data_IF_875876080792
#
_entry.id   IF_875876080792
#
_cell.length_a   1.000
_cell.length_b   1.000
_cell.length_c   1.000
_cell.angle_alpha   90.00
_cell.angle_beta   90.00
_cell.angle_gamma   90.00
#
_symmetry.space_group_name_H-M   'P 1'
#
loop_
_entity.id
_entity.type
_entity.pdbx_description
1 polymer ?
#
# COMPACT_ATOMS: atom_id res chain seq x y z
N UNK A 1 14.55 24.32 15.17
CA UNK A 1 14.40 23.05 15.96
C UNK A 1 15.64 22.32 15.09
N UNK A 2 16.13 21.69 16.55
CA UNK A 2 17.88 20.81 15.95
C UNK A 2 17.20 19.83 15.04
N UNK A 3 17.75 19.72 13.62
CA UNK A 3 17.62 18.78 12.51
C UNK A 3 17.76 17.37 13.13
N UNK A 4 18.60 17.03 14.23
CA UNK A 4 18.77 15.87 14.83
C UNK A 4 17.90 15.53 15.75
N UNK A 5 17.00 16.45 16.45
CA UNK A 5 15.83 16.42 17.48
C UNK A 5 14.46 16.04 16.35
N UNK A 6 14.37 16.56 15.07
CA UNK A 6 13.62 16.59 13.84
C UNK A 6 13.64 14.80 13.65
N UNK A 7 14.37 14.43 13.12
CA UNK A 7 14.57 13.36 13.26
C UNK A 7 14.36 12.12 13.83
N UNK A 8 14.97 12.33 15.14
CA UNK A 8 14.21 11.34 16.07
C UNK A 8 12.79 11.34 16.26
N UNK A 9 12.00 12.53 15.99
CA UNK A 9 10.73 12.54 16.08
C UNK A 9 9.85 12.29 14.96
N UNK A 10 10.17 12.21 13.92
CA UNK A 10 10.08 11.98 12.09
C UNK A 10 10.20 10.50 12.26
N UNK A 11 11.25 9.71 12.97
CA UNK A 11 11.40 8.02 13.08
C UNK A 11 10.19 7.35 14.14
N UNK A 12 9.98 8.31 15.10
CA UNK A 12 9.23 7.78 16.02
C UNK A 12 7.46 7.68 15.26
N UNK A 13 7.24 8.69 14.64
CA UNK A 13 5.77 9.11 13.86
C UNK A 13 5.88 8.09 13.03
N UNK A 14 6.94 7.80 12.44
CA UNK A 14 6.54 7.43 11.12
C UNK A 14 6.60 6.12 11.19
N UNK A 15 7.67 5.07 12.48
CA UNK A 15 7.73 4.25 12.73
C UNK A 15 6.13 3.16 13.65
N UNK A 16 5.81 4.26 14.39
CA UNK A 16 4.65 4.41 14.79
C UNK A 16 3.35 4.09 13.92
N UNK A 17 3.09 4.77 12.60
CA UNK A 17 2.14 5.08 11.81
C UNK A 17 2.34 3.56 11.01
N UNK A 18 2.98 3.25 10.64
CA UNK A 18 3.71 2.10 9.82
C UNK A 18 3.23 1.43 10.36
N UNK A 19 3.30 0.43 11.71
CA UNK A 19 3.00 -0.51 12.31
C UNK A 19 1.88 -0.25 12.52
N UNK A 20 0.68 0.73 12.85
CA UNK A 20 -0.31 0.79 12.88
C UNK A 20 -1.14 0.69 11.91
N UNK A 21 -0.30 0.64 10.33
CA UNK A 21 -1.09 0.04 9.27
C UNK A 21 -0.79 -1.20 8.81
N UNK A 22 0.66 -1.75 8.92
CA UNK A 22 0.86 -3.02 9.37
C UNK A 22 0.44 -4.02 10.00
N UNK A 23 0.53 -3.38 11.13
CA UNK A 23 -0.10 -4.56 11.80
C UNK A 23 -1.50 -5.16 12.89
N UNK A 24 -1.99 -3.54 12.70
CA UNK A 24 -3.21 -3.11 13.25
C UNK A 24 -4.26 -2.91 12.35
N UNK A 25 -3.70 -3.23 11.07
CA UNK A 25 -4.94 -2.18 10.26
C UNK A 25 -5.71 -1.08 10.07
N UNK A 26 -4.47 -0.33 10.55
CA UNK A 26 -5.48 0.88 11.39
C UNK A 26 -4.62 2.51 10.89
N UNK A 27 -5.15 3.16 9.88
CA UNK A 27 -4.37 4.16 9.41
C UNK A 27 -4.50 5.56 10.49
N UNK A 28 -3.08 5.95 11.12
CA UNK A 28 -3.26 6.85 11.90
C UNK A 28 -2.85 8.35 11.52
N UNK A 29 -2.27 7.92 10.15
CA UNK A 29 -2.46 9.33 9.17
C UNK A 29 -2.65 8.66 7.46
N UNK A 30 -2.62 10.05 7.08
CA UNK A 30 -2.69 9.62 5.45
C UNK A 30 -1.64 9.30 4.78
N UNK A 31 -1.97 8.74 4.03
CA UNK A 31 -0.56 8.35 2.69
C UNK A 31 0.10 9.19 1.99
N UNK A 32 -0.68 10.39 1.97
CA UNK A 32 0.30 11.71 1.39
C UNK A 32 0.99 12.60 2.60
N UNK A 33 0.22 12.43 3.73
CA UNK A 33 1.32 13.03 5.18
C UNK A 33 2.39 12.03 5.05
N UNK A 34 2.17 10.84 5.33
CA UNK A 34 3.27 9.81 5.70
C UNK A 34 4.33 10.04 4.29
N UNK A 35 3.98 9.88 3.55
CA UNK A 35 5.26 10.01 1.99
C UNK A 35 6.08 11.58 2.40
N UNK A 36 5.23 12.37 2.76
CA UNK A 36 6.05 13.73 2.73
C UNK A 36 6.57 13.72 4.00
N UNK A 37 6.28 13.33 5.28
CA UNK A 37 6.83 13.16 6.27
C UNK A 37 8.26 12.58 6.23
N UNK A 38 8.19 11.03 5.47
CA UNK A 38 8.73 10.01 4.95
C UNK A 38 10.17 10.72 4.21
N UNK A 39 9.77 11.88 3.26
CA UNK A 39 10.93 12.03 2.43
C UNK A 39 11.58 13.47 3.23
N UNK A 40 10.78 14.04 4.13
CA UNK A 40 11.24 15.09 5.12
C UNK A 40 12.59 14.24 6.08
N UNK A 41 12.09 13.31 6.31
CA UNK A 41 13.10 12.64 6.96
C UNK A 41 14.25 11.94 6.24
N UNK A 42 14.25 11.51 5.40
CA UNK A 42 15.23 11.12 3.91
C UNK A 42 16.21 12.22 3.99
N UNK A 43 15.27 13.42 3.46
CA UNK A 43 16.56 14.64 3.40
C UNK A 43 17.07 14.94 4.84
N UNK A 44 16.68 14.85 5.69
CA UNK A 44 17.14 15.14 6.90
C UNK A 44 18.73 14.54 7.33
N UNK A 45 18.17 13.18 7.20
CA UNK A 45 19.21 11.87 7.31
C UNK A 45 20.43 12.19 6.27
N UNK A 46 20.32 12.39 5.36
CA UNK A 46 20.95 12.75 4.07
C UNK A 46 22.08 14.12 4.78
N UNK A 47 21.27 15.06 4.36
CA UNK A 47 22.16 16.42 5.04
C UNK A 47 22.63 16.09 6.14
N UNK A 48 22.54 15.47 7.34
CA UNK A 48 22.93 15.39 8.71
C UNK A 48 23.94 14.33 8.82
N UNK A 49 23.84 13.40 7.36
CA UNK A 49 24.63 12.22 8.10
C UNK A 49 24.54 11.27 9.09
N UNK A 50 23.06 11.60 9.68
CA UNK A 50 22.73 10.94 11.01
C UNK A 50 21.44 10.13 10.84
N UNK A 51 21.17 8.77 11.17
CA UNK A 51 20.10 8.03 11.02
C UNK A 51 19.61 7.41 12.31
N UNK A 52 18.75 7.26 12.60
CA UNK A 52 18.51 6.28 13.90
C UNK A 52 18.40 4.88 13.17
N UNK A 53 18.99 3.47 13.88
CA UNK A 53 18.58 2.17 13.53
C UNK A 53 17.57 1.42 13.50
N UNK A 54 16.50 2.49 13.81
CA UNK A 54 15.20 2.19 13.79
C UNK A 54 14.15 3.05 12.56
N UNK A 55 14.88 4.19 11.90
CA UNK A 55 14.28 4.73 11.30
C UNK A 55 13.84 3.98 9.98
N UNK A 56 12.73 4.34 9.17
CA UNK A 56 11.85 3.40 8.69
C UNK A 56 12.16 3.92 6.95
N UNK A 57 13.59 4.96 6.86
CA UNK A 57 14.46 4.91 5.86
C UNK A 57 15.85 4.08 5.67
N UNK A 58 15.74 3.40 6.92
CA UNK A 58 16.97 2.30 6.71
C UNK A 58 16.44 0.95 7.18
N UNK A 59 14.87 0.34 7.58
CA UNK A 59 14.51 -0.54 7.43
C UNK A 59 13.49 -0.92 5.98
N UNK A 60 13.02 -2.18 5.57
CA UNK A 60 12.52 -2.49 5.08
C UNK A 60 11.27 -2.96 4.96
N UNK A 61 10.75 -3.10 6.61
CA UNK A 61 9.50 -3.48 7.26
C UNK A 61 9.61 -3.34 8.71
N UNK A 62 8.71 -4.12 9.68
CA UNK A 62 8.36 -3.96 10.80
C UNK A 62 8.93 -5.43 11.42
N UNK A 63 9.04 -5.88 12.83
CA UNK A 63 8.96 -7.51 13.54
C UNK A 63 7.62 -7.68 12.93
N UNK A 64 7.88 -8.88 12.86
CA UNK A 64 7.11 -10.43 12.50
C UNK A 64 6.09 -10.86 13.70
N UNK A 65 4.68 -10.42 14.04
CA UNK A 65 4.49 -10.57 14.89
C UNK A 65 3.25 -11.61 14.22
N UNK A 66 3.56 -12.90 14.19
CA UNK A 66 3.07 -14.47 13.56
C UNK A 66 3.18 -15.49 14.33
N UNK A 67 2.37 -16.07 14.00
CA UNK A 67 2.48 -17.78 14.76
C UNK A 67 2.74 -18.28 13.66
N UNK A 68 2.97 -17.92 12.67
CA UNK A 68 3.42 -18.72 11.49
C UNK A 68 5.21 -19.01 11.59
N UNK A 69 5.70 -20.50 11.16
CA UNK A 69 7.11 -20.31 11.00
C UNK A 69 7.73 -19.15 10.19
N UNK A 70 8.82 -19.00 10.68
CA UNK A 70 9.83 -17.66 10.37
C UNK A 70 10.77 -18.08 9.65
N UNK A 71 11.70 -17.70 8.64
CA UNK A 71 12.54 -18.14 7.93
C UNK A 71 13.17 -16.75 7.20
N UNK A 72 14.76 -17.05 7.48
CA UNK A 72 15.68 -15.56 7.38
C UNK A 72 15.84 -15.90 5.99
N UNK A 73 15.54 -14.97 4.81
CA UNK A 73 16.02 -14.69 3.39
C UNK A 73 17.32 -14.93 3.39
N UNK A 74 18.04 -15.42 2.37
CA UNK A 74 19.31 -15.62 1.86
C UNK A 74 20.73 -14.62 1.44
N UNK A 75 19.11 -13.09 1.37
CA UNK A 75 19.51 -12.02 0.87
C UNK A 75 18.74 -11.26 1.66
N UNK A 76 18.64 -9.91 2.24
CA UNK A 76 18.18 -8.98 2.55
C UNK A 76 17.47 -8.85 1.38
N UNK A 77 15.98 -8.94 1.86
CA UNK A 77 14.82 -7.85 0.12
C UNK A 77 14.97 -5.94 0.57
N UNK A 78 15.67 -5.54 -0.12
CA UNK A 78 15.45 -3.90 -0.03
C UNK A 78 14.28 -3.61 -0.61
N UNK A 79 14.24 -2.08 -0.17
CA UNK A 79 13.17 -1.41 -0.68
C UNK A 79 13.56 -0.81 -1.80
N UNK A 80 12.79 -0.58 -2.71
CA UNK A 80 13.30 0.40 -4.24
C UNK A 80 13.34 1.91 -3.64
N UNK A 81 14.10 2.88 -4.56
CA UNK A 81 14.37 4.00 -4.41
C UNK A 81 13.43 4.76 -5.53
N UNK A 82 12.62 6.28 -4.72
CA UNK A 82 11.60 6.05 -5.55
C UNK A 82 11.81 7.75 -6.49
N UNK A 83 10.72 7.76 -7.56
CA UNK A 83 10.96 9.18 -7.49
C UNK A 83 9.02 9.39 -8.48
N UNK A 84 8.66 11.02 -8.15
CA UNK A 84 7.30 11.07 -9.11
C UNK A 84 7.53 12.01 -10.39
N UNK A 85 8.75 12.22 -10.39
CA UNK A 85 9.04 12.98 -11.45
C UNK A 85 9.47 12.17 -12.90
N UNK A 86 8.56 12.13 -13.94
CA UNK A 86 8.65 11.63 -14.92
C UNK A 86 9.82 11.66 -15.72
N UNK A 87 10.49 13.17 -16.42
CA UNK A 87 12.18 13.24 -16.71
C UNK A 87 13.33 12.10 -15.73
N UNK A 88 13.00 12.47 -14.32
CA UNK A 88 13.81 11.93 -13.80
C UNK A 88 14.14 10.63 -14.01
N UNK A 89 13.04 9.69 -14.52
CA UNK A 89 12.50 8.45 -14.62
C UNK A 89 13.28 8.08 -16.42
N UNK A 90 13.40 9.25 -16.98
CA UNK A 90 13.69 8.71 -18.63
C UNK A 90 15.28 8.94 -18.63
N UNK A 91 15.69 10.28 -17.58
CA UNK A 91 17.08 10.00 -17.34
C UNK A 91 17.75 9.19 -16.45
N UNK A 92 17.34 8.42 -15.79
CA UNK A 92 17.71 7.50 -14.82
C UNK A 92 18.19 5.83 -15.76
N UNK A 93 16.94 5.83 -16.99
CA UNK A 93 17.49 4.52 -17.80
C UNK A 93 18.32 5.23 -18.83
N UNK A 94 18.79 6.17 -19.10
CA UNK A 94 20.16 6.40 -19.89
C UNK A 94 19.95 5.98 -21.09
N UNK A 95 20.79 5.79 -21.33
CA UNK A 95 20.94 4.78 -23.02
C UNK A 95 21.26 3.24 -23.14
N UNK A 96 20.69 2.66 -21.77
CA UNK A 96 20.18 1.42 -21.64
C UNK A 96 18.96 0.86 -21.92
N UNK A 97 18.28 -0.05 -22.68
CA UNK A 97 17.45 -0.30 -22.25
C UNK A 97 16.32 -0.57 -20.83
N UNK A 98 15.08 -0.87 -20.32
CA UNK A 98 15.09 -1.33 -19.47
C UNK A 98 13.52 -1.55 -19.83
N UNK A 99 12.68 -2.30 -18.36
CA UNK A 99 11.60 -2.71 -18.43
C UNK A 99 10.75 -1.79 -17.60
N UNK A 100 9.18 -1.49 -17.72
CA UNK A 100 8.49 -0.71 -17.00
C UNK A 100 7.35 -1.56 -16.70
N UNK A 101 7.25 -1.71 -15.43
CA UNK A 101 6.03 -2.38 -15.33
C UNK A 101 5.10 -2.20 -14.12
N UNK A 102 3.56 -2.46 -14.15
CA UNK A 102 3.06 -2.45 -12.64
C UNK A 102 3.61 -2.45 -11.40
N UNK A 103 3.77 -1.56 -10.30
CA UNK A 103 4.28 -1.53 -9.03
C UNK A 103 2.63 -2.28 -8.62
N UNK A 104 3.26 -2.98 -8.26
CA UNK A 104 1.47 -3.68 -7.82
C UNK A 104 1.45 -3.76 -6.34
N UNK A 105 0.19 -3.45 -5.66
CA UNK A 105 0.31 -3.36 -3.91
C UNK A 105 -0.28 -4.40 -3.20
N UNK A 106 0.50 -4.88 -2.78
CA UNK A 106 -0.17 -6.75 -2.24
C UNK A 106 1.06 -6.60 -1.26
N UNK A 107 1.51 -8.22 -1.12
CA UNK A 107 2.18 -8.39 -0.74
C UNK A 107 3.76 -9.38 -0.98
N UNK A 108 4.89 -8.93 -1.43
CA UNK A 108 5.55 -9.31 -1.78
C UNK A 108 5.82 -10.83 -1.13
N UNK A 109 6.05 -12.25 -2.36
CA UNK A 109 6.56 -13.23 -1.62
C UNK A 109 7.17 -13.78 -2.75
N UNK A 110 8.39 -14.64 -1.94
CA UNK A 110 9.83 -15.90 -2.71
C UNK A 110 8.62 -16.64 -2.53
N UNK A 111 8.64 -17.47 -3.93
CA UNK A 111 8.26 -18.79 -4.22
C UNK A 111 9.81 -19.11 -4.77
N UNK A 112 9.75 -20.85 -4.03
CA UNK A 112 11.14 -21.46 -4.10
C UNK A 112 10.61 -22.88 -5.00
N UNK A 113 10.82 -23.33 -6.01
CA UNK A 113 10.17 -24.74 -6.99
C UNK A 113 11.58 -25.57 -6.95
N UNK A 114 11.45 -26.44 -6.28
CA UNK A 114 12.30 -28.19 -6.47
C UNK A 114 11.47 -29.26 -7.12
N UNK A 115 12.34 -29.93 -8.32
CA UNK A 115 12.30 -30.56 -8.99
C UNK A 115 10.78 -30.50 -9.80
N UNK A 116 10.29 -29.61 -10.06
CA UNK A 116 9.52 -29.09 -10.67
C UNK A 116 8.17 -29.01 -9.91
N UNK A 117 8.20 -28.55 -8.34
CA UNK A 117 6.86 -28.97 -7.58
C UNK A 117 7.35 -27.79 -6.57
N UNK A 118 5.98 -27.35 -6.28
CA UNK A 118 6.26 -25.61 -5.29
C UNK A 118 6.69 -26.30 -4.27
N UNK A 119 8.40 -25.97 -3.32
CA UNK A 119 8.58 -26.83 -2.55
C UNK A 119 8.26 -24.85 -1.28
N UNK A 120 8.63 -24.34 -1.29
CA UNK A 120 8.65 -23.16 -0.25
C UNK A 120 7.59 -22.06 -1.07
N UNK A 121 7.00 -21.12 -0.12
CA UNK A 121 6.79 -19.91 -0.29
C UNK A 121 7.14 -19.02 1.15
N UNK A 122 7.53 -17.93 1.11
CA UNK A 122 7.98 -17.06 2.47
C UNK A 122 7.93 -15.91 1.75
N UNK A 123 7.22 -14.77 2.84
CA UNK A 123 7.00 -13.41 2.78
C UNK A 123 8.00 -12.31 3.13
N UNK A 124 8.01 -11.49 2.06
CA UNK A 124 8.91 -10.94 2.64
C UNK A 124 9.48 -10.29 3.89
N UNK A 125 8.29 -9.96 4.76
CA UNK A 125 8.03 -9.37 6.32
C UNK A 125 8.80 -8.17 6.46
N UNK A 126 9.88 -7.97 7.25
CA UNK A 126 10.93 -7.17 7.31
C UNK A 126 12.18 -6.59 6.33
N UNK A 127 12.02 -7.60 5.16
CA UNK A 127 13.06 -7.88 4.28
C UNK A 127 14.67 -8.52 4.81
N UNK A 128 14.48 -9.12 6.21
CA UNK A 128 15.50 -10.09 6.35
C UNK A 128 14.86 -11.39 6.73
N UNK A 129 13.83 -11.33 7.58
CA UNK A 129 12.96 -12.43 7.93
C UNK A 129 11.45 -12.36 7.37
N UNK A 130 11.01 -13.58 7.06
CA UNK A 130 9.80 -13.72 6.48
C UNK A 130 9.21 -14.59 7.03
N UNK A 131 7.76 -15.14 6.96
CA UNK A 131 6.44 -15.69 7.35
C UNK A 131 6.44 -16.82 6.39
N UNK A 132 6.47 -18.49 6.51
CA UNK A 132 6.32 -19.34 5.61
C UNK A 132 5.24 -19.35 5.64
N UNK A 133 4.56 -19.08 4.27
CA UNK A 133 2.74 -19.03 3.99
C UNK A 133 3.08 -20.56 2.87
N UNK A 134 3.59 -21.85 2.56
CA UNK A 134 3.82 -22.62 1.64
C UNK A 134 2.23 -23.08 1.47
N UNK A 135 1.87 -23.40 2.63
CA UNK A 135 0.38 -24.02 3.00
C UNK A 135 -0.86 -23.31 2.12
N UNK A 136 -0.70 -21.33 1.97
CA UNK A 136 -1.62 -20.54 1.68
C UNK A 136 -1.12 -20.69 -0.01
N UNK A 137 0.30 -20.72 -0.16
CA UNK A 137 0.36 -20.12 -1.43
C UNK A 137 -0.08 -21.18 -2.37
N UNK A 138 -0.06 -22.26 -2.36
CA UNK A 138 -0.86 -23.68 -2.47
C UNK A 138 -2.11 -23.35 -3.22
N UNK A 139 -2.82 -21.95 -2.87
CA UNK A 139 -4.37 -22.10 -3.14
C UNK A 139 -4.25 -20.83 -3.85
N UNK A 140 -3.30 -20.12 -4.16
CA UNK A 140 -3.16 -19.11 -4.88
C UNK A 140 -3.97 -19.48 -6.64
N UNK A 141 -4.60 -18.49 -6.96
CA UNK A 141 -5.29 -18.71 -8.35
C UNK A 141 -4.59 -19.00 -9.53
N UNK A 142 -3.45 -18.26 -9.64
CA UNK A 142 -2.79 -17.93 -10.55
C UNK A 142 -1.57 -18.71 -10.74
N UNK A 143 -0.75 -19.49 -9.80
CA UNK A 143 0.38 -20.07 -9.76
C UNK A 143 0.50 -21.78 -10.15
N UNK A 144 1.17 -22.62 -10.63
CA UNK A 144 1.40 -23.48 -11.14
C UNK A 144 1.68 -24.05 -9.98
N UNK A 145 1.02 -25.26 -9.34
CA UNK A 145 2.02 -26.27 -8.27
C UNK A 145 3.03 -27.16 -9.06
N UNK A 146 2.74 -27.40 -10.51
CA UNK A 146 3.98 -28.13 -11.23
C UNK A 146 4.49 -27.49 -12.03
N UNK A 147 5.88 -27.34 -12.21
CA UNK A 147 6.59 -26.83 -13.64
C UNK A 147 7.36 -27.42 -14.53
N UNK A 148 7.67 -27.74 -15.78
CA UNK A 148 8.41 -28.66 -16.23
C UNK A 148 9.89 -28.37 -15.86
N UNK A 149 10.55 -27.26 -15.45
CA UNK A 149 12.16 -27.10 -14.87
C UNK A 149 12.07 -27.76 -13.44
N UNK A 150 13.08 -28.99 -13.73
CA UNK A 150 13.67 -29.75 -12.97
C UNK A 150 14.52 -29.30 -11.88
N UNK A 151 14.82 -28.14 -11.92
CA UNK A 151 16.03 -27.65 -11.00
C UNK A 151 15.42 -26.85 -9.91
N UNK A 152 16.49 -26.51 -8.88
CA UNK A 152 15.36 -25.32 -8.40
C UNK A 152 15.41 -23.69 -8.79
N UNK A 153 14.07 -23.40 -8.52
CA UNK A 153 13.71 -22.17 -9.32
C UNK A 153 13.35 -21.30 -8.08
N UNK A 154 13.98 -20.17 -8.08
CA UNK A 154 13.99 -19.05 -7.06
C UNK A 154 13.05 -17.73 -8.34
N UNK A 155 11.80 -17.21 -7.38
CA UNK A 155 10.99 -16.37 -8.03
C UNK A 155 10.55 -14.90 -6.73
N UNK A 156 10.52 -14.00 -7.34
CA UNK A 156 9.80 -13.24 -6.70
C UNK A 156 8.35 -12.77 -7.22
N UNK A 157 7.31 -12.23 -6.60
CA UNK A 157 6.26 -11.87 -7.08
C UNK A 157 5.39 -11.22 -5.81
N UNK A 158 4.25 -10.64 -6.27
CA UNK A 158 3.18 -9.51 -5.52
C UNK A 158 1.84 -10.32 -5.83
N UNK A 159 1.93 -10.61 -4.38
CA UNK A 159 0.32 -11.30 -4.04
C UNK A 159 -0.69 -10.05 -3.90
N UNK A 160 -1.77 -10.17 -4.26
CA UNK A 160 -2.55 -9.79 -4.77
C UNK A 160 -4.12 -9.84 -4.51
N UNK A 161 -5.15 -8.93 -4.23
CA UNK A 161 -6.26 -9.22 -4.40
C UNK A 161 -6.98 -8.12 -5.01
N UNK A 162 -8.21 -8.20 -5.89
CA UNK A 162 -8.77 -7.98 -6.92
C UNK A 162 -9.37 -6.64 -6.23
N UNK A 163 -9.80 -5.65 -6.59
CA UNK A 163 -10.18 -4.41 -6.22
C UNK A 163 -11.84 -5.22 -6.20
N UNK A 164 -12.77 -5.90 -7.30
CA UNK A 164 -13.84 -6.31 -7.57
C UNK A 164 -13.71 -7.33 -6.43
N UNK A 165 -12.94 -8.52 -5.85
CA UNK A 165 -13.28 -9.25 -5.32
C UNK A 165 -12.98 -8.70 -3.48
N UNK A 166 -12.28 -7.46 -3.72
CA UNK A 166 -12.06 -6.62 -2.04
C UNK A 166 -13.49 -6.30 -1.73
N UNK A 167 -13.81 -5.86 -2.54
CA UNK A 167 -15.75 -5.61 -2.77
C UNK A 167 -16.27 -5.89 -1.84
N UNK A 168 -16.63 -7.13 -2.90
CA UNK A 168 -17.26 -8.52 -2.39
C UNK A 168 -17.20 -9.15 -1.02
N UNK A 169 -16.10 -9.54 -0.44
CA UNK A 169 -15.53 -9.84 0.64
C UNK A 169 -15.90 -8.72 1.86
N UNK A 170 -15.58 -7.81 1.49
CA UNK A 170 -15.68 -6.56 2.81
C UNK A 170 -17.59 -6.65 2.41
N UNK A 171 -18.07 -6.41 2.00
CA UNK A 171 -19.56 -6.64 2.13
C UNK A 171 -20.32 -7.60 2.35
N UNK A 172 -19.53 -8.69 2.35
CA UNK A 172 -20.02 -10.03 2.97
C UNK A 172 -19.49 -9.67 4.71
N UNK A 173 -18.45 -9.34 5.21
CA UNK A 173 -18.13 -9.20 6.44
C UNK A 173 -19.31 -8.08 7.39
N UNK A 174 -19.85 -8.71 8.39
CA UNK A 174 -20.87 -8.13 9.21
C UNK A 174 -20.62 -6.99 10.00
N UNK A 175 -19.76 -7.20 10.53
CA UNK A 175 -18.89 -6.13 11.27
C UNK A 175 -18.14 -5.44 10.84
N UNK A 176 -18.61 -3.68 10.75
CA UNK A 176 -17.82 -2.75 10.20
C UNK A 176 -16.32 -2.86 10.76
N UNK A 177 -16.26 -3.59 11.85
CA UNK A 177 -14.73 -3.58 12.75
C UNK A 177 -13.99 -4.20 12.25
N UNK A 178 -14.53 -5.09 11.69
CA UNK A 178 -13.79 -6.37 11.11
C UNK A 178 -13.06 -6.54 9.37
N UNK A 179 -13.71 -5.52 9.02
CA UNK A 179 -14.09 -5.14 7.45
C UNK A 179 -12.65 -4.27 7.12
N UNK A 180 -11.69 -4.97 5.89
CA UNK A 180 -10.52 -4.18 5.54
C UNK A 180 -10.77 -2.65 5.10
N UNK A 181 -9.71 -2.49 5.05
CA UNK A 181 -9.56 -0.97 4.65
C UNK A 181 -9.11 -0.41 3.03
N UNK A 182 -8.35 -1.42 2.62
CA UNK A 182 -7.87 -1.50 1.65
C UNK A 182 -7.57 -2.86 0.88
N UNK A 183 -7.62 -3.71 -0.48
CA UNK A 183 -7.18 -4.43 -0.83
C UNK A 183 -5.97 -5.06 -0.63
N UNK A 184 -4.99 -4.30 -0.25
CA UNK A 184 -3.45 -4.61 0.23
C UNK A 184 -3.47 -5.71 1.69
N UNK A 185 -4.12 -4.48 2.78
CA UNK A 185 -4.80 -5.22 4.06
C UNK A 185 -5.60 -6.72 3.78
N UNK A 186 -6.47 -7.15 3.23
CA UNK A 186 -7.12 -7.86 3.01
C UNK A 186 -6.03 -9.10 2.33
N UNK A 187 -5.15 -8.47 1.55
CA UNK A 187 -4.47 -9.29 1.01
C UNK A 187 -3.14 -10.49 1.89
N UNK A 188 -2.65 -8.99 2.80
CA UNK A 188 -1.68 -9.38 3.82
C UNK A 188 -2.08 -10.39 5.16
N UNK A 189 -3.67 -9.44 5.18
CA UNK A 189 -3.96 -11.15 6.19
C UNK A 189 -4.56 -12.23 5.94
N UNK A 190 -5.04 -12.39 4.54
CA UNK A 190 -5.15 -13.67 3.89
C UNK A 190 -4.21 -14.95 3.42
N UNK A 191 -3.47 -13.93 2.87
CA UNK A 191 -1.81 -15.04 3.15
C UNK A 191 -1.36 -15.29 3.94
N UNK A 192 -1.74 -14.85 5.45
CA UNK A 192 -1.32 -15.32 6.68
C UNK A 192 -2.42 -16.57 7.24
N UNK A 193 -3.58 -16.42 7.05
CA UNK A 193 -4.36 -17.67 7.36
C UNK A 193 -3.85 -18.82 7.95
N UNK A 194 -3.92 -19.60 9.27
CA UNK A 194 -3.54 -20.85 9.50
C UNK A 194 -4.70 -22.06 8.45
N UNK A 195 -5.63 -21.64 8.27
CA UNK A 195 -6.43 -22.20 7.25
C UNK A 195 -6.30 -21.69 6.02
N UNK A 196 -6.01 -22.46 5.19
CA UNK A 196 -5.62 -22.41 3.65
C UNK A 196 -7.55 -21.77 3.02
N UNK A 197 -8.25 -22.39 3.39
CA UNK A 197 -9.72 -22.65 2.79
C UNK A 197 -9.86 -21.20 2.86
N UNK A 198 -9.57 -20.37 3.47
CA UNK A 198 -9.98 -18.97 3.67
C UNK A 198 -9.68 -18.19 2.86
N UNK A 199 -8.16 -18.41 2.33
CA UNK A 199 -7.17 -18.00 1.38
C UNK A 199 -7.61 -17.97 0.14
N UNK A 200 -8.12 -19.70 -0.07
CA UNK A 200 -8.77 -19.84 -1.24
C UNK A 200 -9.84 -19.71 -1.82
N UNK A 201 -10.96 -19.10 -1.03
CA UNK A 201 -12.41 -18.52 -1.09
C UNK A 201 -12.08 -16.89 -1.54
N UNK A 202 -11.01 -16.07 -0.94
CA UNK A 202 -10.95 -14.76 -1.25
C UNK A 202 -10.01 -14.60 -2.35
N UNK A 203 -9.42 -15.55 -3.44
CA UNK A 203 -8.99 -15.02 -4.89
C UNK A 203 -7.68 -14.60 -4.45
N UNK A 204 -6.59 -14.57 -3.85
CA UNK A 204 -5.40 -14.20 -4.02
C UNK A 204 -4.37 -14.63 -5.67
N UNK A 205 -4.04 -13.79 -6.06
CA UNK A 205 -3.28 -13.86 -7.18
C UNK A 205 -1.83 -13.56 -7.09
N UNK A 206 -1.39 -14.19 -7.57
CA UNK A 206 0.53 -13.97 -7.74
C UNK A 206 0.65 -13.24 -9.00
N UNK A 207 1.53 -12.05 -9.08
CA UNK A 207 1.92 -11.87 -10.19
C UNK A 207 3.86 -11.48 -10.01
N UNK A 208 4.64 -12.59 -10.66
CA UNK A 208 6.25 -12.36 -10.56
C UNK A 208 6.64 -11.09 -11.21
N UNK A 209 7.40 -10.87 -10.54
CA UNK A 209 8.36 -9.63 -11.40
C UNK A 209 9.92 -9.91 -11.64
N UNK A 210 10.05 -10.79 -10.46
CA UNK A 210 11.60 -11.32 -10.98
C UNK A 210 11.99 -12.21 -10.43
N UNK A 211 12.93 -13.25 -11.64
CA UNK A 211 13.40 -14.47 -11.37
C UNK A 211 14.56 -14.40 -10.61
N UNK A 212 14.73 -14.66 -9.71
CA UNK A 212 15.94 -14.69 -8.73
C UNK A 212 17.11 -15.66 -8.97
N UNK A 213 17.06 -16.92 -9.49
CA UNK A 213 17.78 -17.70 -9.75
C UNK A 213 17.35 -18.94 -10.25
N UNK A 214 18.10 -19.57 -11.14
CA UNK A 214 17.94 -21.35 -11.71
C UNK A 214 19.10 -21.50 -11.38
N UNK A 215 19.04 -22.88 -10.19
CA UNK A 215 20.05 -23.47 -9.51
C UNK A 215 21.28 -22.60 -9.10
N UNK A 216 20.82 -21.74 -8.44
CA UNK A 216 22.09 -20.62 -7.94
C UNK A 216 22.53 -19.64 -9.57
N UNK A 217 21.98 -19.19 -10.81
CA UNK A 217 22.29 -18.78 -11.68
C UNK A 217 21.60 -17.30 -12.09
N UNK A 218 21.67 -16.68 -12.45
CA UNK A 218 20.31 -15.70 -13.03
C UNK A 218 19.82 -16.31 -14.32
N UNK A 219 20.52 -17.64 -15.10
CA UNK A 219 19.65 -18.36 -16.02
C UNK A 219 19.62 -17.97 -17.59
N UNK A 220 19.70 -16.26 -17.29
CA UNK A 220 19.28 -15.41 -18.63
C UNK A 220 20.00 -14.05 -18.86
N UNK A 221 20.01 -13.73 -19.56
CA UNK A 221 20.78 -12.29 -20.01
C UNK A 221 20.25 -10.88 -19.61
N UNK A 222 18.61 -11.45 -20.25
CA UNK A 222 17.51 -10.08 -19.74
C UNK A 222 16.24 -10.52 -18.69
N UNK A 223 16.00 -9.30 -18.30
CA UNK A 223 14.92 -9.44 -17.29
C UNK A 223 13.78 -10.24 -18.59
N UNK A 224 13.34 -9.41 -19.47
CA UNK A 224 12.62 -9.44 -20.43
C UNK A 224 12.66 -11.15 -21.10
N UNK A 225 13.66 -12.08 -20.77
CA UNK A 225 13.80 -13.17 -20.83
C UNK A 225 13.51 -13.61 -19.89
N UNK A 226 13.71 -13.45 -18.92
CA UNK A 226 13.59 -14.19 -17.49
C UNK A 226 11.95 -14.41 -17.15
N UNK A 227 10.92 -13.00 -17.76
CA UNK A 227 9.51 -13.39 -17.28
C UNK A 227 8.92 -13.95 -18.81
N UNK A 228 9.52 -13.87 -19.46
CA UNK A 228 9.17 -14.59 -20.47
C UNK A 228 9.25 -16.50 -20.17
N UNK A 229 10.13 -16.54 -19.60
CA UNK A 229 10.42 -17.80 -19.14
C UNK A 229 9.68 -18.49 -18.41
N UNK A 230 8.91 -17.62 -17.45
CA UNK A 230 7.96 -17.83 -16.21
C UNK A 230 7.06 -17.95 -16.89
N UNK A 231 6.44 -17.02 -17.89
CA UNK A 231 5.30 -17.22 -18.85
C UNK A 231 4.84 -18.52 -19.31
N UNK A 232 6.51 -19.01 -20.12
CA UNK A 232 6.43 -20.45 -20.71
C UNK A 232 6.07 -21.58 -19.13
N UNK A 233 7.03 -20.98 -18.08
CA UNK A 233 6.37 -22.68 -17.10
C UNK A 233 5.03 -22.04 -16.46
N UNK A 234 3.85 -21.39 -16.86
CA UNK A 234 2.58 -21.02 -16.49
C UNK A 234 2.57 -20.23 -15.36
N UNK A 235 3.28 -19.27 -15.08
CA UNK A 235 2.97 -18.31 -14.57
C UNK A 235 2.57 -17.19 -15.40
N UNK A 236 1.99 -16.10 -14.42
CA UNK A 236 1.37 -14.77 -15.15
C UNK A 236 2.33 -13.58 -14.37
N UNK A 237 3.48 -12.97 -15.07
CA UNK A 237 4.17 -11.96 -15.21
C UNK A 237 3.66 -11.14 -15.03
N UNK A 238 4.02 -9.89 -13.92
CA UNK A 238 3.63 -8.39 -14.17
C UNK A 238 3.87 -8.10 -15.64
N UNK A 239 2.42 -7.15 -15.71
CA UNK A 239 2.26 -6.41 -16.99
C UNK A 239 3.25 -5.36 -17.35
N UNK A 240 3.86 -5.71 -18.41
CA UNK A 240 5.74 -4.75 -18.52
C UNK A 240 5.55 -3.88 -20.08
N UNK A 241 5.95 -3.16 -20.41
CA UNK A 241 6.77 -2.79 -21.92
C UNK A 241 8.27 -2.61 -21.84
N UNK A 242 9.05 -2.62 -22.68
CA UNK A 242 10.42 -2.01 -23.16
C UNK A 242 10.21 -0.80 -23.14
N UNK A 243 11.38 -0.49 -22.58
CA UNK A 243 11.67 1.07 -22.30
C UNK A 243 13.08 1.46 -23.09
N UNK A 244 12.97 3.02 -23.26
CA UNK A 244 13.82 3.72 -23.57
C UNK A 244 13.64 4.60 -23.30
N UNK A 245 14.84 5.64 -23.53
CA UNK A 245 14.83 7.07 -22.76
C UNK A 245 13.67 8.20 -23.71
N UNK A 246 13.85 7.62 -25.24
CA UNK A 246 13.12 8.47 -25.71
C UNK A 246 11.46 7.79 -25.96
N UNK A 247 10.73 6.25 -25.32
CA UNK A 247 9.80 6.52 -25.72
C UNK A 247 9.19 6.23 -23.98
N UNK A 248 9.95 6.53 -23.07
CA UNK A 248 9.91 6.78 -22.04
C UNK A 248 8.20 7.55 -21.15
N UNK A 249 8.00 8.56 -21.69
CA UNK A 249 6.93 9.34 -22.05
C UNK A 249 5.77 9.10 -22.16
N UNK A 250 5.71 8.56 -23.41
CA UNK A 250 4.38 7.91 -23.82
C UNK A 250 4.29 6.97 -23.14
N UNK A 251 4.97 5.79 -22.85
CA UNK A 251 4.67 4.68 -21.76
C UNK A 251 4.31 5.03 -20.61
N UNK A 252 4.82 5.88 -20.16
CA UNK A 252 4.13 5.95 -18.68
C UNK A 252 3.02 6.83 -18.94
N UNK A 253 2.49 7.84 -19.92
CA UNK A 253 1.01 7.65 -20.35
C UNK A 253 0.42 6.85 -20.30
N UNK A 254 0.61 5.72 -21.06
CA UNK A 254 -0.02 4.74 -21.40
C UNK A 254 -0.64 4.24 -20.11
N UNK A 255 0.52 3.91 -19.16
CA UNK A 255 0.05 3.24 -17.57
C UNK A 255 -0.70 4.21 -17.17
N UNK A 256 -0.48 5.52 -16.97
CA UNK A 256 -1.50 6.37 -16.26
C UNK A 256 -2.63 6.53 -16.92
N UNK A 257 -3.48 6.36 -18.28
CA UNK A 257 -4.27 6.06 -18.87
C UNK A 257 -5.45 4.62 -18.90
N UNK A 258 -4.44 3.78 -18.22
CA UNK A 258 -4.86 2.24 -17.28
C UNK A 258 -5.03 2.05 -16.25
N UNK A 259 -4.42 3.16 -15.41
CA UNK A 259 -4.72 2.77 -13.65
C UNK A 259 -6.51 2.78 -13.88
N UNK A 260 -6.92 3.78 -13.88
CA UNK A 260 -8.81 3.54 -13.63
C UNK A 260 -9.21 1.95 -13.97
N UNK A 261 -8.95 1.77 -14.83
CA UNK A 261 -9.44 0.16 -15.84
C UNK A 261 -8.36 -1.01 -14.96
N UNK A 262 -8.01 -1.08 -14.47
CA UNK A 262 -6.86 -2.00 -13.63
C UNK A 262 -7.66 -2.38 -12.67
N UNK A 263 -8.01 -3.66 -12.53
CA UNK A 263 -8.63 -4.57 -11.11
C UNK A 263 -7.71 -5.15 -10.40
N UNK A 264 -6.41 -4.99 -10.22
CA UNK A 264 -5.30 -4.97 -9.70
C UNK A 264 -4.67 -4.06 -9.26
N UNK A 265 -4.61 -3.87 -7.88
CA UNK A 265 -4.01 -2.67 -6.85
C UNK A 265 -2.58 -2.06 -7.46
N UNK A 266 -2.26 -0.91 -7.83
CA UNK A 266 -1.37 -0.66 -8.19
C UNK A 266 -0.80 0.78 -7.14
N UNK A 267 0.41 1.29 -6.88
CA UNK A 267 0.75 1.95 -5.95
C UNK A 267 2.06 3.19 -7.32
N UNK A 268 1.67 2.57 -8.63
CA UNK A 268 2.69 3.38 -9.05
C UNK A 268 3.59 2.30 -10.36
N UNK A 269 4.66 2.70 -10.68
CA UNK A 269 5.45 1.38 -11.53
C UNK A 269 6.65 1.31 -11.50
N UNK A 270 7.34 0.51 -11.29
CA UNK A 270 8.90 0.16 -11.16
C UNK A 270 9.51 -0.23 -12.69
N UNK A 271 10.45 0.54 -12.39
CA UNK A 271 11.83 0.63 -13.61
C UNK A 271 13.18 -0.15 -13.49
N UNK A 272 13.03 -0.97 -14.50
CA UNK A 272 13.76 -1.90 -14.10
C UNK A 272 15.57 -2.25 -15.04
N UNK A 273 16.72 -1.79 -14.91
CA UNK A 273 17.87 -2.59 -16.12
C UNK A 273 17.08 -3.71 -17.03
N UNK A 274 16.76 -3.95 -18.46
CA UNK A 274 16.26 -5.04 -18.83
C UNK A 274 18.27 -5.70 -19.14
N UNK A 275 19.60 -5.37 -18.82
CA UNK A 275 20.64 -6.35 -18.85
C UNK A 275 20.79 -6.25 -17.92
N UNK A 276 20.52 -7.80 -17.12
CA UNK A 276 20.73 -8.38 -15.76
C UNK A 276 22.40 -7.92 -15.36
N UNK A 277 23.30 -8.72 -16.21
CA UNK A 277 24.74 -8.53 -15.86
C UNK A 277 25.06 -6.60 -15.49
N UNK A 278 24.20 -5.95 -16.38
CA UNK A 278 24.74 -4.15 -16.24
C UNK A 278 23.94 -4.20 -14.87
N UNK A 279 22.76 -4.22 -14.41
CA UNK A 279 22.02 -4.33 -13.45
C UNK A 279 22.85 -5.08 -12.34
N UNK A 280 23.38 -5.82 -12.08
CA UNK A 280 24.15 -6.45 -11.01
C UNK A 280 25.32 -5.75 -10.63
N UNK A 281 26.23 -5.07 -11.80
CA UNK A 281 26.98 -4.71 -11.42
C UNK A 281 27.42 -3.36 -11.17
N UNK A 282 25.74 -2.91 -10.83
CA UNK A 282 25.56 -1.42 -9.98
C UNK A 282 25.69 -1.69 -8.50
N UNK A 283 25.42 -2.58 -8.46
CA UNK A 283 25.23 -3.19 -6.50
C UNK A 283 24.33 -2.36 -6.05
N UNK A 284 24.34 -1.96 -4.91
CA UNK A 284 23.38 -1.36 -3.82
C UNK A 284 23.98 -0.07 -2.80
N UNK A 285 23.11 0.64 -2.26
CA UNK A 285 23.43 1.31 -1.66
C UNK A 285 22.80 0.46 -0.36
N UNK A 286 22.94 0.93 0.80
CA UNK A 286 22.75 0.70 2.43
C UNK A 286 20.91 0.29 2.17
N UNK A 287 20.43 0.79 1.40
CA UNK A 287 18.64 1.02 1.31
C UNK A 287 18.11 0.49 0.39
N UNK A 288 18.77 0.37 -0.57
CA UNK A 288 18.23 0.79 -1.92
C UNK A 288 19.16 -0.47 -3.12
N UNK A 289 18.58 -1.21 -4.43
CA UNK A 289 19.32 -1.72 -5.24
C UNK A 289 19.11 -0.76 -6.00
N UNK A 290 20.62 -0.97 -7.10
CA UNK A 290 20.59 0.50 -8.18
C UNK A 290 20.15 -0.31 -9.52
N UNK A 291 19.69 -1.13 -9.82
CA UNK A 291 19.14 -1.84 -10.92
C UNK A 291 17.67 -1.39 -10.86
N UNK A 292 17.03 -1.25 -10.15
CA UNK A 292 15.33 -0.61 -10.19
C UNK A 292 15.53 0.73 -9.54
N UNK A 293 14.23 1.35 -9.93
CA UNK A 293 13.29 2.54 -9.23
C UNK A 293 12.02 2.31 -9.11
N UNK A 294 11.54 2.60 -8.10
CA UNK A 294 9.81 2.63 -8.17
C UNK A 294 9.47 4.01 -8.99
N UNK A 295 8.63 4.64 -9.67
CA UNK A 295 7.62 5.77 -10.03
C UNK A 295 6.21 5.89 -9.23
N UNK A 296 6.69 6.92 -8.61
CA UNK A 296 4.88 6.84 -7.93
C UNK A 296 4.52 8.23 -8.84
N UNK A 297 2.98 7.81 -8.88
CA UNK A 297 2.16 9.10 -9.65
C UNK A 297 2.31 10.17 -8.50
N UNK A 298 2.23 11.29 -9.52
CA UNK A 298 2.26 12.75 -8.62
C UNK A 298 0.53 12.63 -8.59
N UNK A 299 0.58 12.77 -6.82
CA UNK A 299 -1.62 13.12 -6.45
C UNK A 299 -1.63 14.02 -7.47
N UNK A 300 -2.78 14.45 -8.28
CA UNK A 300 -3.55 15.35 -8.64
C UNK A 300 -4.17 16.12 -7.53
N UNK A 301 -3.94 17.38 -7.29
CA UNK A 301 -4.60 18.22 -6.12
C UNK A 301 -5.59 19.41 -6.76
N UNK A 302 -6.55 18.87 -6.61
CA UNK A 302 -7.60 20.33 -6.72
C UNK A 302 -8.11 20.61 -5.14
N UNK A 303 -8.35 22.15 -5.60
CA UNK A 303 -9.15 23.14 -4.30
C UNK A 303 -10.49 22.93 -5.00
N UNK A 304 -10.96 22.99 -3.47
CA UNK A 304 -12.36 22.70 -3.68
C UNK A 304 -12.66 23.55 -1.58
N UNK A 305 -14.27 23.60 -1.77
CA UNK A 305 -14.48 24.04 -0.51
C UNK A 305 -15.43 23.37 0.34
N UNK A 306 -14.64 22.87 1.68
CA UNK A 306 -15.62 22.12 2.86
C UNK A 306 -16.84 22.53 2.70
N UNK A 307 -17.78 21.77 2.44
CA UNK A 307 -19.22 22.08 2.95
C UNK A 307 -19.46 21.78 4.82
N UNK A 308 -19.28 20.27 4.88
CA UNK A 308 -19.78 19.77 5.88
C UNK A 308 -19.35 18.43 6.53
N UNK A 309 -19.52 18.17 7.60
CA UNK A 309 -18.91 16.71 8.01
C UNK A 309 -19.93 16.14 7.78
N UNK A 310 -19.83 14.85 7.28
CA UNK A 310 -20.92 14.15 7.98
C UNK A 310 -20.60 13.05 9.12
N UNK A 311 -21.43 12.64 10.32
CA UNK A 311 -21.07 11.92 11.11
C UNK A 311 -21.66 10.77 11.54
N UNK A 312 -21.06 9.48 10.30
CA UNK A 312 -21.47 8.08 10.25
C UNK A 312 -21.18 6.92 11.43
N UNK A 313 -21.83 7.01 12.18
CA UNK A 313 -22.01 5.97 13.54
C UNK A 313 -21.72 4.34 12.40
N UNK A 314 -20.98 3.97 13.12
CA UNK A 314 -20.76 2.00 12.88
C UNK A 314 -21.48 1.37 13.70
N UNK A 315 -21.41 0.05 13.28
CA UNK A 315 -22.06 -0.80 15.12
C UNK A 315 -21.01 -1.09 15.72
N UNK A 316 -19.86 -0.74 15.75
CA UNK A 316 -18.87 -0.44 16.70
C UNK A 316 -19.16 0.13 17.62
N UNK A 317 -19.80 1.38 17.68
CA UNK A 317 -20.05 2.72 18.66
C UNK A 317 -18.99 3.68 17.67
N UNK A 318 -17.83 3.30 16.75
CA UNK A 318 -17.49 4.21 16.16
C UNK A 318 -18.02 5.42 15.31
N UNK A 319 -18.08 6.57 15.67
CA UNK A 319 -18.41 7.64 14.68
C UNK A 319 -17.13 8.31 13.60
N UNK A 320 -17.48 7.73 12.68
CA UNK A 320 -16.38 8.35 11.42
C UNK A 320 -16.79 9.70 11.12
N UNK A 321 -15.90 10.89 10.91
CA UNK A 321 -15.73 11.96 10.19
C UNK A 321 -15.38 11.74 8.54
N UNK A 322 -16.72 11.90 7.87
CA UNK A 322 -16.65 12.32 6.47
C UNK A 322 -17.11 13.59 5.93
N UNK A 323 -15.88 14.33 5.79
CA UNK A 323 -15.72 15.46 4.51
C UNK A 323 -16.23 15.17 3.55
N UNK A 324 -17.33 16.95 3.10
CA UNK A 324 -18.50 16.86 1.93
C UNK A 324 -17.94 18.38 1.77
N UNK A 325 -17.51 18.36 0.49
CA UNK A 325 -17.03 19.74 -0.24
C UNK A 325 -18.11 19.52 -1.53
N UNK A 326 -17.50 20.69 -2.26
CA UNK A 326 -18.27 21.18 -3.40
C UNK A 326 -17.56 19.98 -4.66
N UNK A 327 -18.32 19.57 -5.35
CA UNK A 327 -17.79 18.24 -6.51
C UNK A 327 -16.55 19.00 -6.86
N UNK A 328 -15.86 18.34 -7.67
CA UNK A 328 -14.58 18.76 -8.10
C UNK A 328 -13.90 17.16 -9.02
N UNK A 329 -13.51 17.51 -10.20
CA UNK A 329 -12.82 16.59 -11.21
C UNK A 329 -12.17 16.24 -10.31
N UNK A 330 -11.36 14.97 -10.36
CA UNK A 330 -10.29 14.57 -10.23
C UNK A 330 -10.12 13.10 -10.66
N UNK A 331 -8.54 13.14 -11.42
CA UNK A 331 -8.24 11.76 -12.43
C UNK A 331 -9.42 10.99 -12.79
N UNK A 332 -10.09 12.16 -13.26
CA UNK A 332 -11.72 11.78 -14.97
C UNK A 332 -12.62 11.54 -13.89
N UNK A 333 -12.81 11.42 -12.62
CA UNK A 333 -14.02 11.27 -12.14
C UNK A 333 -14.40 12.52 -11.55
N UNK A 334 -15.54 12.52 -11.44
CA UNK A 334 -16.40 13.73 -9.88
C UNK A 334 -16.01 13.37 -8.41
N UNK A 335 -15.47 14.14 -7.82
CA UNK A 335 -15.89 13.60 -6.36
C UNK A 335 -16.01 14.81 -5.23
N UNK A 336 -16.91 14.51 -3.62
CA UNK A 336 -17.49 15.35 -3.07
C UNK A 336 -17.39 14.95 -1.96
N UNK A 337 -16.79 13.50 -2.02
CA UNK A 337 -16.95 13.54 -0.26
C UNK A 337 -15.08 12.27 -0.40
N UNK A 338 -14.86 12.54 1.26
CA UNK A 338 -13.26 12.05 1.66
C UNK A 338 -13.46 11.64 2.89
N UNK A 339 -13.18 10.33 3.30
CA UNK A 339 -12.86 10.20 4.63
C UNK A 339 -11.38 11.45 5.15
N UNK A 340 -12.35 11.35 6.57
CA UNK A 340 -11.39 12.01 7.50
C UNK A 340 -10.55 11.17 8.70
N UNK A 341 -10.84 9.95 8.40
CA UNK A 341 -10.18 8.74 8.99
C UNK A 341 -10.72 8.94 11.35
N UNK A 342 -10.38 10.04 11.09
CA UNK A 342 -11.01 9.97 12.85
C UNK A 342 -10.64 11.72 13.32
N UNK A 343 -10.57 12.11 14.50
CA UNK A 343 -10.48 13.45 14.99
C UNK A 343 -9.52 13.68 14.88
N UNK A 344 -8.42 13.28 15.40
CA UNK A 344 -6.61 13.51 15.27
C UNK A 344 -6.07 14.27 14.09
N UNK A 345 -6.75 13.36 12.90
CA UNK A 345 -6.31 13.73 11.55
C UNK A 345 -7.28 15.06 11.10
N UNK A 346 -8.60 15.32 11.71
CA UNK A 346 -9.67 16.51 11.42
C UNK A 346 -8.99 17.87 12.52
N UNK A 347 -8.38 17.37 13.57
CA UNK A 347 -7.87 18.38 14.53
C UNK A 347 -6.24 19.11 13.89
N UNK A 348 -5.27 17.91 13.56
CA UNK A 348 -4.36 18.44 12.52
C UNK A 348 -3.80 19.06 11.26
N UNK A 349 -5.07 18.83 10.51
CA UNK A 349 -5.87 19.38 8.87
C UNK A 349 -6.42 21.27 9.29
N UNK A 350 -6.78 21.14 10.96
CA UNK A 350 -7.58 22.45 10.90
C UNK A 350 -8.54 22.48 10.73
N UNK A 351 -9.57 21.74 10.23
CA UNK A 351 -10.50 21.39 9.27
C UNK A 351 -11.35 22.46 9.72
N UNK A 352 -12.22 23.46 8.78
CA UNK A 352 -13.27 24.30 9.15
C UNK A 352 -14.75 23.93 7.95
N UNK A 353 -15.53 24.39 8.35
CA UNK A 353 -16.88 24.60 7.76
C UNK A 353 -16.77 25.62 6.85
N UNK A 354 -16.60 25.74 5.21
CA UNK A 354 -16.62 27.18 4.52
C UNK A 354 -15.02 26.90 4.29
N UNK A 355 -14.01 26.05 4.80
CA UNK A 355 -12.44 26.74 4.30
C UNK A 355 -12.39 26.32 3.11
N UNK A 356 -10.92 26.46 2.21
CA UNK A 356 -10.84 26.21 1.08
C UNK A 356 -9.95 24.65 1.85
N UNK A 357 -9.82 23.54 0.86
CA UNK A 357 -9.22 22.52 1.21
C UNK A 357 -8.66 22.39 -0.42
N UNK A 358 -7.84 21.54 -0.68
CA UNK A 358 -6.79 20.84 -1.61
C UNK A 358 -7.70 18.99 -1.20
N UNK A 359 -7.68 18.65 -2.17
CA UNK A 359 -8.39 17.23 -2.08
C UNK A 359 -7.14 16.62 -3.47
N UNK A 360 -7.27 15.14 -3.18
CA UNK A 360 -6.55 14.30 -4.19
C UNK A 360 -6.99 12.35 -3.84
N UNK A 361 -6.89 11.89 -4.72
CA UNK A 361 -6.87 10.30 -5.02
C UNK A 361 -5.49 9.71 -4.54
N UNK A 362 -5.34 8.92 -2.83
CA UNK A 362 -4.54 7.96 -3.03
C UNK A 362 -4.48 6.54 -4.07
N UNK A 363 -3.48 6.62 -4.35
CA UNK A 363 -3.58 5.61 -5.78
C UNK A 363 -4.11 5.68 -6.71
N UNK A 364 -4.38 7.23 -6.74
CA UNK A 364 -5.74 7.38 -8.13
C UNK A 364 -6.87 6.89 -7.81
N UNK A 365 -7.42 6.45 -6.76
CA UNK A 365 -8.62 5.86 -6.01
C UNK A 365 -9.05 6.66 -5.14
N UNK A 366 -8.71 6.68 -4.18
CA UNK A 366 -9.47 7.08 -3.00
C UNK A 366 -9.30 8.58 -2.71
N UNK A 367 -10.38 8.90 -2.24
CA UNK A 367 -10.42 10.74 -1.94
C UNK A 367 -9.57 11.19 -0.98
N UNK A 368 -9.18 11.96 -0.40
CA UNK A 368 -8.72 12.43 0.42
C UNK A 368 -8.44 13.74 0.60
N UNK A 369 -8.29 14.57 1.92
CA UNK A 369 -8.12 16.05 1.91
C UNK A 369 -6.61 15.70 1.85
N UNK A 370 -5.67 16.63 0.83
CA UNK A 370 -4.34 17.08 1.04
C UNK A 370 -3.95 18.13 2.51
N UNK A 371 -4.58 19.42 2.13
CA UNK A 371 -4.65 20.14 3.30
C UNK A 371 -6.06 21.29 3.30
N UNK A 372 -6.27 21.89 4.61
CA UNK A 372 -6.89 22.66 4.45
C UNK A 372 -6.18 24.29 4.27
N UNK A 373 -6.65 24.99 3.38
CA UNK A 373 -5.40 26.28 3.00
C UNK A 373 -6.22 27.21 4.08
N UNK A 374 -7.31 27.56 4.49
CA UNK A 374 -7.98 28.34 5.40
C UNK A 374 -7.70 28.35 6.94
N UNK A 375 -7.91 26.52 7.13
CA UNK A 375 -7.10 26.51 8.86
C UNK A 375 -8.17 26.99 9.57
N UNK A 376 -9.50 27.54 9.59
CA UNK A 376 -10.31 28.09 11.14
C UNK A 376 -10.90 27.31 12.03
N UNK A 377 -10.71 25.91 11.48
CA UNK A 377 -10.83 24.82 12.65
C UNK A 377 -12.19 25.04 13.71
N UNK A 378 -13.13 25.23 12.56
CA UNK A 378 -14.12 25.82 13.39
C UNK A 378 -15.13 24.23 13.33
N UNK A 379 -14.64 23.39 13.40
CA UNK A 379 -15.62 22.16 13.63
C UNK A 379 -16.04 22.01 14.69
N UNK A 380 -17.37 21.75 14.96
CA UNK A 380 -17.98 20.90 16.21
C UNK A 380 -17.96 19.87 16.23
N UNK A 381 -17.78 18.91 17.09
CA UNK A 381 -17.70 17.61 17.50
C UNK A 381 -19.23 17.68 17.96
N UNK A 382 -19.89 16.25 17.61
CA UNK A 382 -21.16 16.62 17.95
C UNK A 382 -21.46 15.72 19.27
N UNK A 383 -21.92 16.14 20.40
CA UNK A 383 -22.28 15.79 21.98
C UNK A 383 -23.19 14.80 21.67
N UNK A 384 -23.62 14.56 20.54
CA UNK A 384 -24.96 13.75 20.53
C UNK A 384 -24.54 12.94 18.84
N UNK A 385 -24.81 11.52 19.66
CA UNK A 385 -25.19 10.96 17.80
C UNK A 385 -25.83 11.59 16.72
N UNK A 386 -26.04 11.82 15.49
CA UNK A 386 -26.76 12.28 14.63
C UNK A 386 -27.47 11.09 14.34
N UNK A 387 -27.87 9.88 14.77
CA UNK A 387 -28.59 9.00 14.23
C UNK A 387 -30.02 8.96 15.30
N UNK A 388 -29.21 8.48 16.60
CA UNK A 388 -30.26 8.15 17.84
C UNK A 388 -30.09 9.17 18.47
N UNK A 389 -29.60 10.06 18.54
CA UNK A 389 -29.63 11.16 20.10
C UNK A 389 -29.13 11.05 20.90
N UNK A 390 -28.28 9.81 21.30
CA UNK A 390 -27.65 9.43 22.64
C UNK A 390 -26.04 10.00 22.33
N UNK A 391 -25.86 10.28 23.81
CA UNK A 391 -24.93 11.26 24.19
C UNK A 391 -23.30 10.20 23.54
N UNK A 392 -22.20 11.31 23.00
CA UNK A 392 -21.33 11.19 22.46
C UNK A 392 -20.48 11.11 23.64
N UNK A 393 -19.03 10.73 23.13
CA UNK A 393 -17.84 10.43 24.07
C UNK A 393 -16.26 10.63 22.84
N UNK A 394 -15.05 11.36 23.52
CA UNK A 394 -13.94 11.38 22.97
C UNK A 394 -12.99 10.80 23.52
N UNK A 395 -12.80 9.48 22.73
CA UNK A 395 -11.72 8.45 23.19
C UNK A 395 -10.08 8.40 22.43
N UNK A 396 -9.07 8.58 23.49
CA UNK A 396 -8.08 8.07 22.85
C UNK A 396 -7.86 6.95 22.89
N UNK A 397 -7.64 6.56 21.28
CA UNK A 397 -7.13 4.77 20.93
C UNK A 397 -5.99 5.45 20.55
N UNK A 398 -4.83 4.24 21.09
CA UNK A 398 -3.28 4.64 20.52
C UNK A 398 -2.90 6.12 20.12
N UNK A 399 -3.22 7.16 20.74
CA UNK A 399 -2.71 8.12 20.46
C UNK A 399 -3.49 8.98 19.47
N UNK A 400 -4.19 8.41 18.79
CA UNK A 400 -5.71 9.09 18.25
C UNK A 400 -6.65 9.02 18.76
N UNK A 401 -7.42 10.65 18.61
CA UNK A 401 -8.73 10.57 19.27
C UNK A 401 -9.93 10.05 18.12
N UNK A 402 -10.83 9.62 18.63
CA UNK A 402 -11.96 9.29 18.26
C UNK A 402 -13.44 9.42 18.67
N UNK A 403 -14.12 9.59 17.75
CA UNK A 403 -16.03 10.10 18.61
C UNK A 403 -16.47 8.63 18.79
N UNK A 404 -17.17 8.35 19.83
CA UNK A 404 -17.56 7.13 20.31
C UNK A 404 -18.95 7.48 20.70
N UNK A 405 -20.28 6.78 20.92
CA UNK A 405 -21.03 6.64 21.54
C UNK A 405 -20.86 6.25 22.99
N UNK A 406 -21.61 7.02 24.07
CA UNK A 406 -21.31 6.78 25.06
C UNK A 406 -22.22 5.47 25.46
N UNK A 407 -21.34 4.58 26.55
CA UNK A 407 -22.01 3.03 26.43
C UNK A 407 -23.13 2.59 26.85
N UNK A 408 -24.23 3.87 26.81
CA UNK A 408 -25.45 3.12 27.28
C UNK A 408 -26.40 3.31 25.67
N UNK A 409 -25.89 3.53 25.13
CA UNK A 409 -26.68 4.26 23.56
C UNK A 409 -26.53 3.10 22.34
N UNK A 410 -25.32 2.01 22.78
CA UNK A 410 -24.71 1.30 21.45
C UNK A 410 -25.60 0.72 20.92
N UNK A 411 -26.87 -0.09 21.51
CA UNK A 411 -27.83 -0.75 21.25
C UNK A 411 -29.02 -0.22 20.56
N UNK A 412 -29.06 1.00 21.00
CA UNK A 412 -30.37 1.50 20.13
C UNK A 412 -29.89 2.28 18.62
N UNK A 413 -28.86 2.63 18.27
CA UNK A 413 -28.37 2.74 16.98
C UNK A 413 -28.74 1.97 16.53
N UNK A 414 -28.12 0.40 16.53
CA UNK A 414 -28.34 -0.58 16.12
C UNK A 414 -29.93 -1.18 15.71
N UNK A 415 -30.63 -0.78 16.17
CA UNK A 415 -32.30 -0.98 16.56
C UNK A 415 -32.70 -0.03 15.08
N UNK A 416 -31.85 0.91 14.63
CA UNK A 416 -32.77 1.92 13.53
C UNK A 416 -31.82 2.07 12.07
N UNK A 417 -30.93 1.17 12.32
CA UNK A 417 -30.30 1.23 11.01
C UNK A 417 -31.09 -0.29 10.03
N UNK A 418 -31.51 -1.02 10.95
CA UNK A 418 -32.20 -1.97 9.97
C UNK A 418 -33.81 -1.65 9.22
N UNK A 419 -34.92 -0.19 10.06
CA UNK A 419 -35.52 -0.01 9.46
C UNK A 419 -35.86 1.11 8.01
N UNK A 420 -34.96 1.32 7.35
CA UNK A 420 -34.69 2.47 6.17
C UNK A 420 -34.55 1.32 5.08
N UNK A 421 -34.91 0.45 5.20
CA UNK A 421 -34.98 -0.58 3.53
C UNK A 421 -36.42 -1.24 3.56
N UNK A 422 -37.34 -0.37 3.47
CA UNK A 422 -38.30 -0.48 2.65
C UNK A 422 -38.57 -0.41 1.20
#
# INVERSE_FOLDING_TARGET
MDKKQRIIELTELLDKAARAYEQEDREIMSNFEYDALYDELRSLEEETGFALANSPTQHAGYEILSELPKERHESPMLSLDKTKDREALAAWTGSHESILSWKMDGLTVVLTYRDGELYKAVTRGNGEIGEVITNNARVFKNIPLKIAYKGELVLRGEAVIRYSDFEKINAAIEKDEDRYKNPRNLCSGTVRQLNNRITAERNVYLFPFALISMNGEDGFATREEQLNYLRELGFDPVEYKKVNQSNMPETIQWFADHVATNDFPSDGLVLTYNDIAYGNSLGRTAKFPRNAIAFKWKDETRQTKLLAIEWSPSRTGLINPVAIFEPVELEGTTVSRASVHNLSVMEELQLGIGDEITVYKANMIIPQIAEDLTKSGNIEIPKTCPVCGGPTEVRAVLEAKALYYAHRHFLQCRGRGDGARS
#
